data_IF_835570529826
#
_entry.id   IF_835570529826
#
_cell.length_a   1.000
_cell.length_b   1.000
_cell.length_c   1.000
_cell.angle_alpha   90.00
_cell.angle_beta   90.00
_cell.angle_gamma   90.00
#
_symmetry.space_group_name_H-M   'P 1'
#
loop_
_entity.id
_entity.type
_entity.pdbx_description
1 polymer ?
#
# COMPACT_ATOMS: atom_id res chain seq x y z
N UNK A 1 -12.98 46.95 -15.13
CA UNK A 1 -12.35 46.62 -14.39
C UNK A 1 -12.29 44.76 -14.21
N UNK A 2 -11.41 44.54 -15.24
CA UNK A 2 -11.34 42.61 -15.14
C UNK A 2 -10.50 42.69 -14.26
N UNK A 3 -10.85 41.78 -13.14
CA UNK A 3 -10.18 40.87 -12.35
C UNK A 3 -9.33 39.78 -13.39
N UNK A 4 -8.41 39.86 -12.83
CA UNK A 4 -7.43 38.15 -13.20
C UNK A 4 -8.43 37.46 -12.90
N UNK A 5 -8.89 36.10 -13.42
CA UNK A 5 -8.83 34.70 -12.86
C UNK A 5 -7.19 34.05 -12.59
N UNK A 6 -7.11 33.95 -11.10
CA UNK A 6 -5.72 33.53 -10.84
C UNK A 6 -6.22 32.14 -11.03
N UNK A 7 -5.76 31.29 -12.30
CA UNK A 7 -5.64 29.77 -12.14
C UNK A 7 -4.74 29.51 -11.86
N UNK A 8 -4.32 29.56 -10.48
CA UNK A 8 -3.01 29.01 -9.61
C UNK A 8 -3.71 27.31 -10.03
N UNK A 9 -2.70 26.71 -11.19
CA UNK A 9 -2.79 25.25 -11.07
C UNK A 9 -3.04 24.55 -10.04
N UNK A 10 -4.23 24.04 -9.39
CA UNK A 10 -4.26 23.14 -8.75
C UNK A 10 -3.39 21.87 -8.88
N UNK A 11 -2.42 21.89 -8.25
CA UNK A 11 -1.37 20.26 -8.65
C UNK A 11 -1.94 19.14 -8.70
N UNK A 12 -2.25 18.41 -9.24
CA UNK A 12 -3.12 17.03 -9.46
C UNK A 12 -2.44 16.23 -8.45
N UNK A 13 -2.83 16.15 -7.29
CA UNK A 13 -1.86 15.67 -6.30
C UNK A 13 -1.97 14.08 -6.54
N UNK A 14 -2.59 13.46 -7.38
CA UNK A 14 -2.01 12.20 -8.00
C UNK A 14 -0.68 12.50 -9.15
N UNK A 15 -0.55 13.33 -9.90
CA UNK A 15 0.32 13.42 -10.41
C UNK A 15 1.89 13.62 -9.28
N UNK A 16 1.82 14.53 -8.63
CA UNK A 16 2.39 14.65 -7.64
C UNK A 16 3.14 13.13 -6.88
N UNK A 17 2.44 12.49 -6.78
CA UNK A 17 2.31 11.20 -5.69
C UNK A 17 3.18 10.62 -6.57
N UNK A 18 2.34 10.36 -7.69
CA UNK A 18 3.30 9.32 -8.82
C UNK A 18 5.00 9.43 -9.07
N UNK A 19 5.22 10.99 -9.41
CA UNK A 19 6.02 11.53 -9.40
C UNK A 19 6.92 11.53 -8.41
N UNK A 20 6.73 11.37 -6.70
CA UNK A 20 7.77 11.80 -6.14
C UNK A 20 7.76 9.79 -5.36
N UNK A 21 6.96 8.66 -6.11
CA UNK A 21 7.00 7.49 -5.52
C UNK A 21 7.65 6.78 -6.40
N UNK A 22 7.96 7.17 -8.05
CA UNK A 22 7.83 6.39 -8.77
C UNK A 22 9.52 5.49 -8.87
N UNK A 23 10.46 5.53 -8.80
CA UNK A 23 11.56 5.50 -8.65
C UNK A 23 11.61 4.12 -7.40
N UNK A 24 10.74 4.67 -6.53
CA UNK A 24 10.61 3.13 -5.53
C UNK A 24 9.85 2.14 -5.59
N UNK A 25 9.17 2.47 -6.41
CA UNK A 25 7.95 1.64 -6.86
C UNK A 25 8.44 0.54 -7.86
N UNK A 26 9.10 1.21 -8.94
CA UNK A 26 10.40 0.58 -9.88
C UNK A 26 11.01 -0.67 -9.07
N UNK A 27 11.51 0.10 -8.38
CA UNK A 27 12.89 -0.18 -7.03
C UNK A 27 12.20 -1.36 -6.61
N UNK A 28 10.73 -1.69 -6.16
CA UNK A 28 10.04 -2.86 -4.92
C UNK A 28 9.55 -3.62 -6.09
N UNK A 29 9.16 -3.31 -7.25
CA UNK A 29 8.48 -4.22 -8.31
C UNK A 29 9.60 -5.03 -9.18
N UNK A 30 10.64 -4.22 -9.45
CA UNK A 30 12.03 -5.45 -10.11
C UNK A 30 12.72 -5.88 -8.96
N UNK A 31 12.79 -5.86 -7.47
CA UNK A 31 13.58 -5.91 -6.52
C UNK A 31 13.40 -7.80 -6.11
N UNK A 32 11.38 -7.71 -5.94
CA UNK A 32 11.02 -8.54 -5.07
C UNK A 32 11.00 -10.17 -5.88
N UNK A 33 10.98 -10.96 -5.08
CA UNK A 33 11.48 -12.56 -5.80
C UNK A 33 10.14 -13.28 -5.92
N UNK A 34 9.01 -12.50 -6.09
CA UNK A 34 7.67 -12.66 -6.32
C UNK A 34 7.49 -12.44 -7.59
N UNK A 35 7.94 -11.21 -8.20
CA UNK A 35 8.26 -10.97 -9.34
C UNK A 35 8.98 -11.28 -10.66
N UNK A 36 9.72 -13.16 -9.90
CA UNK A 36 10.37 -13.34 -11.15
C UNK A 36 9.49 -14.28 -12.10
N UNK A 37 9.69 -14.54 -12.89
CA UNK A 37 8.91 -15.39 -14.00
C UNK A 37 8.48 -16.90 -13.18
N UNK A 38 9.48 -17.37 -12.17
CA UNK A 38 9.93 -18.60 -11.76
C UNK A 38 9.37 -18.99 -10.49
N UNK A 39 8.35 -17.72 -9.88
CA UNK A 39 8.17 -17.73 -8.82
C UNK A 39 7.31 -18.91 -7.78
N UNK A 40 8.21 -19.01 -6.65
CA UNK A 40 8.04 -20.55 -6.29
C UNK A 40 6.52 -20.04 -4.99
N UNK A 41 5.97 -20.92 -4.21
CA UNK A 41 5.23 -20.75 -2.76
C UNK A 41 6.50 -20.56 -1.89
N UNK A 42 7.47 -20.60 -2.03
CA UNK A 42 8.45 -19.83 -0.85
C UNK A 42 8.57 -18.47 -0.97
N UNK A 43 8.52 -18.09 -2.44
CA UNK A 43 8.64 -16.94 -2.54
C UNK A 43 7.32 -15.72 -1.92
N UNK A 44 5.88 -16.64 -2.20
CA UNK A 44 5.09 -15.95 -2.04
C UNK A 44 4.71 -15.93 -0.28
N UNK A 45 5.23 -17.07 0.40
CA UNK A 45 5.12 -16.98 1.98
C UNK A 45 6.14 -15.46 2.40
N UNK A 46 7.20 -15.75 1.47
CA UNK A 46 8.20 -14.50 2.12
C UNK A 46 7.45 -13.30 1.45
N UNK A 47 7.12 -13.03 0.42
CA UNK A 47 6.06 -11.66 0.26
C UNK A 47 5.39 -11.35 1.53
N UNK A 48 3.98 -12.34 1.86
CA UNK A 48 3.54 -12.57 2.91
C UNK A 48 3.80 -12.14 3.93
N UNK A 49 4.81 -12.07 4.38
CA UNK A 49 5.72 -12.22 6.03
C UNK A 49 6.00 -10.66 5.44
N UNK A 50 7.12 -10.40 4.67
CA UNK A 50 7.26 -9.06 3.95
C UNK A 50 5.89 -8.09 4.26
N UNK A 51 4.96 -8.15 4.14
CA UNK A 51 3.17 -7.15 3.68
C UNK A 51 3.21 -7.41 5.50
N UNK A 52 3.02 -8.50 6.32
CA UNK A 52 2.66 -8.87 7.30
C UNK A 52 3.14 -7.67 8.59
N UNK A 53 4.85 -7.75 8.23
CA UNK A 53 5.57 -6.57 9.11
C UNK A 53 5.88 -5.39 8.38
N UNK A 54 5.46 -4.85 7.38
CA UNK A 54 5.14 -3.80 7.08
C UNK A 54 3.67 -2.88 7.73
N UNK A 55 2.33 -3.68 7.51
CA UNK A 55 1.19 -3.50 7.61
C UNK A 55 0.79 -3.46 8.77
N UNK A 56 1.78 -4.42 10.15
CA UNK A 56 1.22 -4.42 11.57
C UNK A 56 1.50 -2.83 12.06
N UNK A 57 2.71 -2.15 11.81
CA UNK A 57 2.84 -1.67 12.84
C UNK A 57 1.88 -0.13 12.24
N UNK A 58 1.78 -0.45 10.88
CA UNK A 58 1.03 1.10 10.16
C UNK A 58 -0.84 0.75 10.74
N UNK A 59 -0.81 -0.28 10.12
CA UNK A 59 -2.22 -0.63 10.35
C UNK A 59 -2.67 0.35 12.01
N UNK A 60 -2.14 -0.64 13.17
CA UNK A 60 -1.85 -0.09 14.73
C UNK A 60 -1.89 1.72 14.42
N UNK A 61 -0.78 2.45 14.09
CA UNK A 61 -0.81 3.30 14.38
C UNK A 61 -1.74 4.19 13.62
N UNK A 62 -2.36 4.04 12.32
CA UNK A 62 -3.66 4.05 11.72
C UNK A 62 -4.58 4.65 12.30
N UNK A 63 -4.91 3.37 13.27
CA UNK A 63 -6.06 3.13 13.82
C UNK A 63 -6.34 4.34 15.41
N UNK A 64 -5.33 4.73 15.53
CA UNK A 64 -5.29 6.16 16.80
C UNK A 64 -5.22 6.97 16.23
N UNK A 65 -6.20 7.41 14.98
CA UNK A 65 -6.71 8.29 14.16
C UNK A 65 -7.77 8.52 14.12
N UNK A 66 -9.34 9.19 14.22
CA UNK A 66 -10.39 9.33 13.68
C UNK A 66 -10.84 10.69 12.73
N UNK A 67 -9.26 11.02 11.78
CA UNK A 67 -9.46 11.68 11.17
C UNK A 67 -8.68 11.07 9.90
N UNK A 68 -9.02 12.39 8.22
CA UNK A 68 -8.40 12.22 7.35
C UNK A 68 -8.92 10.94 6.82
N UNK A 69 -7.70 9.63 6.44
CA UNK A 69 -8.76 8.63 5.51
C UNK A 69 -9.13 7.76 6.91
N UNK A 70 -8.84 7.57 7.84
CA UNK A 70 -9.86 7.34 8.97
C UNK A 70 -11.43 7.84 9.45
N UNK A 71 -11.08 9.04 8.91
CA UNK A 71 -12.45 9.78 9.21
C UNK A 71 -13.74 8.82 9.12
N UNK A 72 -14.93 9.09 9.80
CA UNK A 72 -15.55 8.17 9.52
C UNK A 72 -16.57 8.47 8.22
N UNK A 73 -17.35 7.65 7.80
CA UNK A 73 -18.01 7.81 6.33
C UNK A 73 -16.90 7.61 5.07
N UNK A 74 -15.38 7.98 5.52
CA UNK A 74 -15.00 7.64 4.96
C UNK A 74 -14.23 6.20 4.09
N UNK A 75 -13.32 5.68 3.70
CA UNK A 75 -13.69 4.43 3.20
C UNK A 75 -12.94 3.44 3.84
N UNK A 76 -13.87 2.63 4.28
CA UNK A 76 -13.73 1.76 5.23
C UNK A 76 -12.83 0.91 5.05
N UNK A 77 -11.64 1.07 6.40
CA UNK A 77 -10.71 0.47 6.88
C UNK A 77 -10.50 -1.21 6.55
N UNK A 78 -10.38 -1.73 5.28
CA UNK A 78 -10.20 -2.84 5.15
C UNK A 78 -8.77 -3.52 5.56
N UNK A 79 -9.47 -4.46 6.75
CA UNK A 79 -7.45 -5.06 6.99
C UNK A 79 -7.22 -6.61 5.90
N UNK A 80 -5.99 -5.71 5.53
CA UNK A 80 -5.28 -6.43 4.55
C UNK A 80 -4.60 -7.56 5.34
N UNK A 81 -4.32 -7.61 6.27
CA UNK A 81 -3.36 -8.51 7.46
C UNK A 81 -4.47 -9.88 7.21
N UNK A 82 -5.81 -10.01 7.89
CA UNK A 82 -6.68 -10.46 7.78
C UNK A 82 -6.56 -11.64 6.63
N UNK A 83 -6.17 -11.54 4.85
CA UNK A 83 -6.03 -12.40 4.10
C UNK A 83 -5.09 -13.04 4.41
N UNK A 84 -4.10 -11.93 4.72
CA UNK A 84 -2.41 -12.05 4.70
C UNK A 84 -2.13 -13.66 5.51
N UNK A 85 -2.95 -13.84 7.22
CA UNK A 85 -2.90 -14.38 7.98
C UNK A 85 -3.55 -15.96 7.87
N UNK A 86 -4.96 -15.59 6.68
CA UNK A 86 -5.44 -16.71 6.48
C UNK A 86 -4.21 -17.87 5.04
N UNK A 87 -3.73 -16.59 4.41
CA UNK A 87 -2.87 -17.43 3.66
C UNK A 87 -1.64 -18.20 3.79
N UNK A 88 -0.84 -17.69 4.85
CA UNK A 88 0.24 -17.91 5.62
C UNK A 88 -0.21 -19.31 6.59
N UNK A 89 -1.38 -19.28 7.05
CA UNK A 89 -2.21 -20.60 7.89
C UNK A 89 -2.22 -21.67 6.64
N UNK A 90 -2.52 -21.56 5.21
CA UNK A 90 -2.76 -22.72 4.36
C UNK A 90 -1.20 -23.84 4.31
N UNK A 91 -1.64 -25.28 4.52
CA UNK A 91 -1.07 -26.09 4.91
C UNK A 91 0.48 -26.48 3.76
N UNK A 92 0.13 -25.74 2.60
CA UNK A 92 0.67 -25.45 1.42
C UNK A 92 1.89 -24.92 2.20
N UNK A 93 2.15 -23.82 2.87
CA UNK A 93 2.93 -22.64 3.37
C UNK A 93 3.68 -23.39 4.95
N UNK A 94 3.32 -24.13 5.31
CA UNK A 94 3.55 -24.78 6.52
C UNK A 94 5.20 -24.92 6.73
N UNK A 95 5.70 -25.32 5.74
CA UNK A 95 7.06 -25.19 5.27
C UNK A 95 7.86 -23.82 5.21
N UNK A 96 7.54 -22.79 5.54
CA UNK A 96 7.78 -21.27 5.05
C UNK A 96 7.63 -20.94 6.55
N UNK A 97 8.43 -20.58 7.40
CA UNK A 97 8.03 -19.97 8.41
C UNK A 97 8.52 -18.11 8.37
N UNK A 98 7.54 -17.39 8.66
CA UNK A 98 8.15 -16.18 8.80
C UNK A 98 9.38 -15.92 9.58
N UNK A 99 10.83 -14.98 9.02
CA UNK A 99 11.40 -14.88 10.05
C UNK A 99 10.69 -13.99 11.04
N UNK A 100 11.37 -13.63 12.34
CA UNK A 100 11.15 -11.98 12.76
C UNK A 100 12.26 -11.09 12.42
N UNK A 101 11.28 -10.23 12.06
CA UNK A 101 11.89 -8.98 11.69
C UNK A 101 12.50 -8.33 12.28
N UNK A 102 13.44 -7.49 12.10
CA UNK A 102 13.71 -5.86 12.22
C UNK A 102 12.63 -5.14 12.62
N UNK A 103 12.84 -4.53 14.08
CA UNK A 103 11.81 -3.65 14.35
C UNK A 103 11.78 -2.20 13.45
N UNK A 104 11.01 -2.17 12.64
CA UNK A 104 10.76 -0.67 12.03
C UNK A 104 10.82 0.21 13.08
N UNK A 105 11.06 1.53 12.15
CA UNK A 105 11.42 2.18 13.55
C UNK A 105 10.07 3.10 13.39
N UNK A 106 9.27 3.94 14.54
CA UNK A 106 7.74 3.92 14.78
C UNK A 106 7.89 5.23 13.55
N UNK A 107 6.15 5.54 13.69
CA UNK A 107 5.70 6.21 12.52
C UNK A 107 5.41 7.62 13.67
N UNK A 108 5.38 8.44 12.67
CA UNK A 108 4.77 9.44 13.36
C UNK A 108 4.08 9.97 14.40
N UNK A 109 4.44 10.86 15.53
CA UNK A 109 3.22 10.51 16.38
C UNK A 109 1.76 11.39 16.17
N UNK A 110 2.37 12.89 15.61
CA UNK A 110 2.09 14.03 15.48
C UNK A 110 1.50 14.18 13.52
N UNK A 111 1.30 13.12 12.69
CA UNK A 111 1.04 13.12 11.04
C UNK A 111 0.12 13.33 11.11
N UNK A 112 -0.10 14.69 10.04
CA UNK A 112 -1.48 15.46 9.38
C UNK A 112 -2.42 14.49 9.08
N UNK A 113 -3.47 14.87 8.11
CA UNK A 113 -3.99 14.03 7.74
C UNK A 113 -3.77 14.01 6.27
N UNK A 114 -2.78 14.35 5.60
CA UNK A 114 -2.37 14.96 4.54
C UNK A 114 -1.63 14.08 4.06
N UNK A 115 -0.10 13.72 5.69
CA UNK A 115 0.75 12.59 5.09
C UNK A 115 0.06 11.24 5.25
N UNK A 116 -1.23 11.52 6.41
CA UNK A 116 -1.80 9.99 6.52
C UNK A 116 -2.65 9.57 5.03
N UNK A 117 -2.95 10.37 4.49
CA UNK A 117 -3.57 9.76 2.85
C UNK A 117 -2.54 9.74 1.79
N UNK A 118 -1.37 9.98 2.17
CA UNK A 118 0.15 9.89 1.03
C UNK A 118 -0.11 8.03 1.46
N UNK A 119 0.00 7.92 2.95
CA UNK A 119 0.04 6.28 2.93
C UNK A 119 -0.79 5.37 2.83
N UNK A 120 -2.00 5.79 3.18
CA UNK A 120 -2.67 5.56 2.38
C UNK A 120 -2.90 4.92 0.67
N UNK A 121 -2.77 5.82 -0.31
CA UNK A 121 -2.03 5.91 -1.34
C UNK A 121 -1.40 4.80 -1.62
N UNK A 122 0.09 4.87 -0.88
CA UNK A 122 0.36 3.52 -1.27
C UNK A 122 -0.39 2.30 -1.07
N UNK A 123 -0.63 2.18 0.27
CA UNK A 123 -1.27 0.90 1.09
C UNK A 123 -2.46 -0.03 -0.02
N UNK A 124 -3.22 0.77 -0.86
CA UNK A 124 -4.52 1.16 -1.28
C UNK A 124 -3.79 0.55 -2.45
N UNK A 125 -2.35 1.34 -3.15
CA UNK A 125 -2.30 0.69 -4.57
C UNK A 125 -1.61 -0.22 -4.51
N UNK A 126 -1.03 -0.95 -3.28
CA UNK A 126 -0.58 -1.82 -3.61
C UNK A 126 -1.21 -3.42 -3.95
N UNK A 127 -2.77 -3.19 -3.77
CA UNK A 127 -3.89 -4.31 -3.70
C UNK A 127 -3.99 -4.11 -5.86
N UNK A 128 -3.52 -3.34 -6.19
CA UNK A 128 -3.35 -3.21 -7.76
C UNK A 128 -2.54 -3.83 -8.21
N UNK A 129 -1.22 -3.70 -8.05
CA UNK A 129 -0.07 -4.87 -7.67
C UNK A 129 -0.41 -6.49 -7.54
N UNK A 130 -1.04 -6.54 -6.49
CA UNK A 130 -1.39 -7.99 -6.13
C UNK A 130 -2.33 -8.37 -6.82
N UNK A 131 -3.50 -7.91 -7.61
CA UNK A 131 -3.97 -8.32 -8.61
C UNK A 131 -3.39 -8.86 -10.15
N UNK A 132 -2.61 -7.72 -10.62
CA UNK A 132 -1.91 -8.18 -11.41
C UNK A 132 -0.61 -9.30 -10.83
N UNK A 133 -0.33 -9.79 -10.10
CA UNK A 133 0.21 -10.87 -9.56
C UNK A 133 -0.55 -12.23 -9.55
N UNK A 134 -1.42 -11.81 -8.72
CA UNK A 134 -2.77 -13.06 -8.60
C UNK A 134 -3.12 -13.37 -10.57
N UNK A 135 -3.07 -12.62 -11.11
CA UNK A 135 -3.50 -12.97 -12.79
C UNK A 135 -2.48 -14.05 -13.52
N UNK A 136 -1.12 -13.73 -12.64
CA UNK A 136 -0.13 -14.24 -13.05
C UNK A 136 0.26 -15.55 -12.68
N UNK A 137 0.54 -15.61 -10.96
CA UNK A 137 0.65 -16.86 -10.67
C UNK A 137 -0.59 -17.57 -10.25
N UNK A 138 -1.46 -17.49 -10.96
CA UNK A 138 -2.88 -18.65 -10.18
C UNK A 138 -2.68 -19.80 -10.83
N UNK A 139 -2.02 -19.72 -11.67
CA UNK A 139 -2.06 -21.29 -12.27
C UNK A 139 -0.77 -21.78 -11.83
N UNK A 140 0.10 -20.73 -11.94
CA UNK A 140 1.68 -21.38 -11.32
C UNK A 140 1.53 -21.92 -9.90
N UNK A 141 0.86 -21.55 -8.83
CA UNK A 141 1.19 -21.39 -7.57
C UNK A 141 -0.02 -22.60 -7.10
N UNK A 142 -0.71 -23.05 -8.06
CA UNK A 142 -1.55 -23.94 -7.20
C UNK A 142 -1.36 -25.12 -7.04
N UNK A 143 -1.63 -25.51 -5.86
CA UNK A 143 -3.40 -25.25 -5.76
C UNK A 143 -3.49 -24.27 -4.34
N UNK A 144 -2.47 -23.76 -4.07
CA UNK A 144 -2.56 -22.36 -3.66
C UNK A 144 -3.62 -21.34 -3.79
N UNK A 145 -4.79 -20.93 -2.80
CA UNK A 145 -5.49 -20.02 -3.51
C UNK A 145 -5.48 -18.51 -3.38
N UNK A 146 -4.03 -18.07 -2.59
CA UNK A 146 -3.48 -17.10 -3.18
C UNK A 146 -4.74 -15.83 -2.54
N UNK A 147 -5.32 -15.88 -1.63
CA UNK A 147 -6.45 -14.88 -1.54
C UNK A 147 -5.76 -13.41 -1.28
N UNK A 148 -5.00 -13.27 -0.45
CA UNK A 148 -4.18 -11.96 -1.06
C UNK A 148 -3.98 -11.29 -2.07
N UNK A 149 -3.45 -11.88 -2.61
CA UNK A 149 -3.60 -11.21 -4.03
C UNK A 149 -4.66 -10.96 -4.92
N UNK A 150 -5.40 -11.98 -4.71
CA UNK A 150 -7.09 -12.21 -5.24
C UNK A 150 -7.52 -10.98 -4.69
N UNK A 151 -7.66 -10.18 -3.52
CA UNK A 151 -8.13 -9.42 -2.93
C UNK A 151 -9.55 -10.11 -2.79
N UNK A 152 -9.95 -8.50 -1.77
CA UNK A 152 -11.65 -9.33 -1.04
C UNK A 152 -12.42 -8.88 -2.01
N UNK A 153 -13.70 -9.22 -2.46
CA UNK A 153 -14.54 -9.34 -2.84
C UNK A 153 -14.85 -9.62 -4.41
N UNK A 154 -15.85 -9.14 -5.02
CA UNK A 154 -15.94 -9.91 -6.65
C UNK A 154 -15.47 -9.25 -7.55
N UNK A 155 -15.59 -7.92 -7.28
CA UNK A 155 -14.67 -6.53 -8.32
C UNK A 155 -13.30 -6.56 -8.01
N UNK A 156 -12.55 -7.27 -7.15
CA UNK A 156 -11.41 -6.78 -6.96
C UNK A 156 -10.87 -5.42 -6.69
N UNK A 157 -9.53 -4.92 -6.29
CA UNK A 157 -9.50 -3.80 -5.91
C UNK A 157 -9.71 -2.69 -6.69
N UNK A 158 -10.07 -2.36 -7.90
CA UNK A 158 -10.67 -1.41 -8.57
C UNK A 158 -11.31 -0.45 -8.53
N UNK A 159 -12.71 -0.93 -7.84
CA UNK A 159 -13.57 0.43 -7.30
C UNK A 159 -13.11 0.91 -5.94
N UNK A 160 -12.41 0.14 -4.99
CA UNK A 160 -11.92 0.49 -4.02
C UNK A 160 -10.56 1.88 -4.49
N UNK A 161 -10.22 1.71 -4.82
CA UNK A 161 -8.82 2.31 -5.46
C UNK A 161 -9.77 3.71 -6.07
N UNK A 162 -10.80 3.67 -7.15
CA UNK A 162 -11.37 5.08 -7.51
C UNK A 162 -11.85 5.98 -6.46
N UNK A 163 -12.42 5.14 -5.37
CA UNK A 163 -13.07 5.79 -4.08
C UNK A 163 -11.60 5.91 -3.51
N UNK A 164 -10.86 5.79 -3.20
CA UNK A 164 -9.82 6.24 -2.32
C UNK A 164 -8.60 7.65 -3.33
N UNK A 165 -8.68 7.43 -4.48
CA UNK A 165 -8.38 8.68 -5.49
C UNK A 165 -9.22 9.63 -5.29
N UNK A 166 -10.93 9.64 -5.68
CA UNK A 166 -11.87 10.66 -5.45
C UNK A 166 -11.76 11.31 -4.20
N UNK A 167 -11.39 11.08 -2.92
CA UNK A 167 -11.70 10.94 -1.20
C UNK A 167 -10.03 11.57 -1.17
N UNK A 168 -9.24 11.60 -1.77
CA UNK A 168 -7.35 11.91 -1.86
C UNK A 168 -8.09 13.33 -2.51
N UNK A 169 -8.42 13.27 -3.41
CA UNK A 169 -8.94 14.62 -4.42
C UNK A 169 -9.17 15.46 -4.15
N UNK A 170 -10.36 15.23 -2.84
CA UNK A 170 -11.28 16.05 -2.52
C UNK A 170 -10.74 16.55 -0.67
N UNK A 171 -9.85 15.81 -0.15
CA UNK A 171 -9.38 16.26 0.87
C UNK A 171 -7.60 16.81 0.94
N UNK A 172 -7.24 16.56 0.22
CA UNK A 172 -5.36 17.21 -0.36
C UNK A 172 -5.56 17.88 -1.18
N UNK A 173 -5.45 19.17 -0.87
CA UNK A 173 -5.29 20.39 -1.49
C UNK A 173 -4.60 21.72 -0.77
N UNK A 174 -3.40 22.39 -1.92
CA UNK A 174 -2.52 22.87 -1.32
C UNK A 174 -1.96 22.55 -2.13
N UNK A 175 -0.12 23.62 -1.95
CA UNK A 175 1.23 22.72 -2.24
C UNK A 175 1.50 22.01 -1.02
N UNK A 176 1.10 22.78 0.31
CA UNK A 176 1.75 22.15 1.81
C UNK A 176 1.41 20.82 1.88
N UNK A 177 -0.27 20.52 1.45
CA UNK A 177 -0.85 18.75 1.89
C UNK A 177 -0.64 18.02 0.76
N UNK A 178 0.06 18.52 -0.01
CA UNK A 178 0.56 18.19 -1.10
C UNK A 178 1.65 17.59 -1.06
N UNK A 179 2.63 18.19 -0.29
CA UNK A 179 3.70 18.03 -0.48
C UNK A 179 4.06 17.14 1.20
N UNK A 180 2.92 17.25 1.69
CA UNK A 180 2.96 16.16 3.39
C UNK A 180 2.47 14.50 2.65
N UNK A 181 1.86 14.78 1.64
CA UNK A 181 1.06 13.75 1.27
C UNK A 181 2.02 12.54 0.44
N UNK A 182 3.13 13.77 -0.36
CA UNK A 182 3.95 13.40 -0.90
C UNK A 182 5.38 12.21 -0.10
N UNK A 183 5.46 13.21 1.17
CA UNK A 183 5.97 13.05 2.41
C UNK A 183 5.77 11.54 3.32
N UNK A 184 4.29 11.40 2.91
CA UNK A 184 3.80 9.61 3.75
C UNK A 184 3.87 8.48 2.43
N UNK A 185 3.69 9.10 1.52
CA UNK A 185 3.38 8.08 0.34
C UNK A 185 4.93 7.60 0.37
N UNK A 186 6.20 8.48 0.23
CA UNK A 186 7.63 7.87 0.18
C UNK A 186 7.94 7.02 1.11
N UNK A 187 7.47 7.51 2.86
CA UNK A 187 7.89 7.25 4.23
C UNK A 187 7.35 5.34 4.09
N UNK A 188 6.00 5.69 3.51
CA UNK A 188 5.45 4.35 2.85
C UNK A 188 6.30 3.18 2.21
N UNK A 189 6.39 3.66 1.46
CA UNK A 189 7.73 2.98 0.58
C UNK A 189 8.63 2.70 1.32
N UNK A 190 10.19 3.96 1.55
CA UNK A 190 11.43 3.60 2.30
C UNK A 190 11.22 2.28 3.49
N UNK A 191 10.05 2.14 3.81
CA UNK A 191 10.03 1.18 5.30
C UNK A 191 9.75 -0.27 4.60
N UNK A 192 9.05 -0.53 3.78
CA UNK A 192 8.82 -1.46 2.90
C UNK A 192 10.47 -2.31 1.94
N UNK A 193 10.78 -1.06 1.50
CA UNK A 193 12.32 -1.08 0.64
C UNK A 193 13.31 -1.58 1.80
N UNK A 194 13.19 -1.05 3.09
CA UNK A 194 14.11 -0.79 4.06
C UNK A 194 13.81 -2.59 4.86
N UNK A 195 12.17 -3.27 4.76
CA UNK A 195 12.25 -4.25 4.97
C UNK A 195 12.73 -5.76 4.12
N UNK A 196 12.39 -5.04 2.82
CA UNK A 196 12.50 -5.90 1.52
C UNK A 196 14.25 -6.07 1.32
N UNK A 197 15.05 -5.00 1.47
CA UNK A 197 16.21 -5.52 0.83
C UNK A 197 17.50 -4.56 1.94
N UNK A 198 16.86 -4.71 3.07
CA UNK A 198 17.51 -4.07 3.94
C UNK A 198 18.45 -2.90 3.61
N UNK A 199 18.97 -1.71 4.52
CA UNK A 199 19.66 -0.42 4.01
C UNK A 199 21.02 -0.47 3.64
#
# INVERSE_FOLDING_TARGET
>A
MNRPIDTARESDVLAALRQATGARHERLDSGLPLSAPDATLADYAHHLCLLRDWLTPMESWLGAYGDGPQGPGRIAVASHLALIEIDLAEPSLAGHPCSDCTRAAPWPSDASAAYRWGVAYVVEGSQLGGAVLYKRLAGQLAPHPLRYLRGAGEGGPGPRWRAVMEALRAEVRGEEEVAEACAGACDAFDRILALAFGR
#
